data_IF_457898116340
#
_entry.id   IF_457898116340
#
_cell.length_a   1.000
_cell.length_b   1.000
_cell.length_c   1.000
_cell.angle_alpha   90.00
_cell.angle_beta   90.00
_cell.angle_gamma   90.00
#
_symmetry.space_group_name_H-M   'P 1'
#
loop_
_entity.id
_entity.type
_entity.pdbx_description
1 polymer ?
#
# COMPACT_ATOMS: atom_id res chain seq x y z
N UNK A 1 25.43 -8.93 10.71
CA UNK A 1 25.97 -8.17 11.42
C UNK A 1 24.69 -8.54 13.17
N UNK A 2 24.77 -7.79 13.90
CA UNK A 2 24.42 -8.00 15.07
C UNK A 2 23.10 -7.12 15.32
N UNK A 3 22.30 -6.85 15.94
CA UNK A 3 20.84 -5.61 15.78
C UNK A 3 21.44 -4.82 16.53
N UNK A 4 22.17 -4.84 17.30
CA UNK A 4 22.65 -3.36 18.07
C UNK A 4 23.58 -2.50 17.33
N UNK A 5 24.62 -3.47 16.09
CA UNK A 5 25.77 -2.41 15.09
C UNK A 5 24.53 -2.10 14.57
N UNK A 6 24.10 -2.75 13.85
CA UNK A 6 23.12 -2.37 12.60
C UNK A 6 21.92 -1.20 13.14
N UNK A 7 21.46 -1.23 14.53
CA UNK A 7 20.49 -0.16 15.12
C UNK A 7 21.50 1.12 15.11
N UNK A 8 23.10 0.93 15.43
CA UNK A 8 23.82 2.40 15.59
C UNK A 8 23.88 2.70 14.03
N UNK A 9 24.37 2.12 13.05
CA UNK A 9 24.44 2.24 11.81
C UNK A 9 23.36 2.93 11.17
N UNK A 10 21.87 2.52 11.29
CA UNK A 10 20.75 3.16 11.11
C UNK A 10 20.56 4.41 11.40
N UNK A 11 21.01 4.51 13.25
CA UNK A 11 20.48 5.72 13.88
C UNK A 11 21.69 7.04 13.47
N UNK A 12 22.53 6.79 12.60
CA UNK A 12 23.87 7.54 11.91
C UNK A 12 23.38 8.05 10.91
N UNK A 13 22.37 7.10 10.20
CA UNK A 13 21.93 7.84 8.78
C UNK A 13 20.56 8.50 9.04
N UNK A 14 19.38 7.62 9.78
CA UNK A 14 18.68 8.56 10.03
C UNK A 14 19.00 10.08 10.72
N UNK A 15 19.99 10.52 11.44
CA UNK A 15 20.18 11.38 12.11
C UNK A 15 21.15 12.41 11.18
N UNK A 16 21.31 11.99 9.99
CA UNK A 16 22.21 12.75 8.95
C UNK A 16 21.09 13.26 7.68
N UNK A 17 19.90 12.70 7.82
CA UNK A 17 19.04 13.29 7.13
C UNK A 17 18.48 14.69 7.18
N UNK A 18 18.57 15.17 6.04
CA UNK A 18 18.13 16.83 5.55
C UNK A 18 15.97 16.38 6.52
N UNK A 19 15.63 16.10 6.66
CA UNK A 19 14.42 16.08 7.32
C UNK A 19 13.28 16.89 6.31
N UNK A 20 13.70 18.42 6.87
CA UNK A 20 13.00 19.47 6.44
C UNK A 20 12.55 19.73 4.74
N UNK A 21 14.00 19.24 4.06
CA UNK A 21 13.72 19.00 2.55
C UNK A 21 12.33 18.54 2.18
N UNK A 22 12.48 16.85 2.24
CA UNK A 22 11.81 15.95 2.73
C UNK A 22 10.13 16.46 2.86
N UNK A 23 9.91 16.85 4.09
CA UNK A 23 8.70 16.84 4.56
C UNK A 23 9.28 18.71 5.16
N UNK A 24 8.49 19.40 5.82
CA UNK A 24 8.77 20.68 6.73
C UNK A 24 8.30 20.53 7.66
N UNK A 25 8.84 20.30 9.05
CA UNK A 25 8.39 19.78 10.29
C UNK A 25 8.24 18.58 10.56
N UNK A 26 9.00 17.69 9.60
CA UNK A 26 9.38 15.99 9.99
C UNK A 26 10.37 16.16 11.11
N UNK A 27 10.05 14.95 11.89
CA UNK A 27 11.27 14.65 12.70
C UNK A 27 11.73 13.60 13.09
N UNK A 28 12.02 12.77 12.69
CA UNK A 28 12.04 11.21 12.78
C UNK A 28 11.65 10.48 14.23
N UNK A 29 10.73 9.71 14.26
CA UNK A 29 10.28 9.13 15.47
C UNK A 29 11.81 8.44 15.89
N UNK A 30 11.57 7.35 16.90
CA UNK A 30 12.15 6.56 17.86
C UNK A 30 11.53 5.16 16.94
N UNK A 31 12.71 4.23 16.85
CA UNK A 31 13.06 2.81 16.15
C UNK A 31 13.24 1.53 16.90
N UNK A 32 12.04 0.56 16.56
CA UNK A 32 12.90 -0.86 16.91
C UNK A 32 13.45 -1.40 15.70
N UNK A 33 14.66 -2.04 16.07
CA UNK A 33 14.41 -3.96 15.19
C UNK A 33 14.33 -4.82 16.10
N UNK A 34 14.06 -5.59 15.34
CA UNK A 34 13.82 -7.32 15.79
C UNK A 34 13.74 -8.19 14.90
N UNK A 35 14.67 -9.91 14.95
CA UNK A 35 14.70 -10.71 14.56
C UNK A 35 13.25 -12.17 15.07
N UNK A 36 13.44 -13.26 14.97
CA UNK A 36 12.92 -13.61 15.62
C UNK A 36 12.42 -14.05 16.95
N UNK A 37 13.76 -13.31 17.88
CA UNK A 37 14.84 -13.82 19.03
C UNK A 37 14.42 -12.51 19.81
N UNK A 38 14.73 -11.58 19.07
CA UNK A 38 15.75 -10.30 19.59
C UNK A 38 14.92 -8.96 19.65
N UNK A 39 15.09 -8.09 20.18
CA UNK A 39 14.25 -6.71 19.94
C UNK A 39 15.51 -6.09 20.62
N UNK A 40 16.00 -5.07 19.89
CA UNK A 40 16.74 -3.81 19.81
C UNK A 40 16.10 -2.72 20.22
N UNK A 41 15.92 -1.61 21.01
CA UNK A 41 15.39 -0.25 21.40
C UNK A 41 16.02 0.52 22.15
N UNK A 42 16.28 1.43 21.83
CA UNK A 42 16.61 2.61 22.42
C UNK A 42 17.93 2.43 23.39
N UNK A 43 18.96 1.70 22.49
CA UNK A 43 20.37 1.21 22.79
C UNK A 43 20.37 -0.08 23.92
N UNK A 44 19.42 -0.42 23.99
CA UNK A 44 19.33 -1.82 24.56
C UNK A 44 18.65 -2.77 24.00
N UNK A 45 18.94 -4.33 24.30
CA UNK A 45 17.84 -5.35 24.34
C UNK A 45 16.89 -5.28 24.72
N UNK A 46 15.62 -5.45 24.68
CA UNK A 46 14.19 -5.55 25.05
C UNK A 46 13.89 -7.07 24.89
N UNK A 47 12.96 -7.37 26.35
CA UNK A 47 11.94 -8.94 25.77
C UNK A 47 11.42 -8.69 24.34
N UNK A 48 11.02 -9.27 23.54
CA UNK A 48 10.48 -9.32 22.35
C UNK A 48 9.20 -10.06 22.73
N UNK A 49 8.08 -8.57 22.91
CA UNK A 49 6.53 -8.69 22.99
C UNK A 49 5.90 -9.17 21.40
N UNK A 50 4.65 -9.91 22.02
CA UNK A 50 3.56 -9.70 20.51
C UNK A 50 3.50 -8.77 19.79
N UNK A 51 3.74 -7.78 20.55
CA UNK A 51 3.55 -5.97 19.64
C UNK A 51 4.63 -5.85 18.27
N UNK A 52 5.75 -6.95 18.48
CA UNK A 52 6.44 -6.44 17.68
C UNK A 52 6.19 -7.88 16.25
N UNK A 53 5.45 -7.65 15.94
CA UNK A 53 4.98 -8.90 14.50
C UNK A 53 5.05 -8.72 13.53
N UNK A 54 4.83 -7.09 12.79
CA UNK A 54 4.83 -6.52 11.77
C UNK A 54 6.17 -5.39 11.25
N UNK A 55 5.97 -5.26 9.85
CA UNK A 55 6.84 -3.69 9.77
C UNK A 55 5.82 -2.83 9.71
N UNK A 56 6.10 -2.05 10.59
CA UNK A 56 5.12 -0.87 10.65
C UNK A 56 5.11 0.49 11.96
N UNK A 57 4.08 1.41 12.19
CA UNK A 57 4.69 2.07 13.56
C UNK A 57 3.48 1.91 14.49
N UNK A 58 3.82 1.74 15.86
CA UNK A 58 3.04 1.46 16.81
C UNK A 58 3.05 2.36 18.09
N UNK A 59 2.05 2.18 18.89
CA UNK A 59 2.34 2.92 20.50
C UNK A 59 2.98 2.00 21.22
N UNK A 60 3.90 2.63 21.77
CA UNK A 60 5.20 1.73 22.52
C UNK A 60 4.76 2.42 23.86
N UNK A 61 4.42 2.41 24.60
CA UNK A 61 4.59 3.04 25.84
C UNK A 61 4.50 4.65 26.37
N UNK A 62 3.11 4.48 25.10
CA UNK A 62 2.99 6.36 24.95
C UNK A 62 3.50 6.56 24.09
N UNK A 63 4.92 6.48 23.60
CA UNK A 63 5.14 7.04 22.44
C UNK A 63 4.91 6.00 21.28
N UNK A 64 4.86 6.65 19.91
CA UNK A 64 4.74 6.08 18.64
C UNK A 64 6.21 6.02 17.82
N UNK A 65 6.19 4.48 17.54
CA UNK A 65 7.88 4.22 17.20
C UNK A 65 7.59 3.76 16.02
N UNK A 66 8.64 3.54 15.35
CA UNK A 66 8.92 2.50 14.02
C UNK A 66 9.16 1.25 14.70
N UNK A 67 9.08 0.04 13.52
CA UNK A 67 9.37 -1.40 14.61
C UNK A 67 9.53 -1.93 13.05
N UNK A 68 10.74 -2.60 12.98
CA UNK A 68 10.84 -3.41 11.81
C UNK A 68 11.94 -4.90 11.94
N UNK A 69 11.18 -5.86 11.21
CA UNK A 69 12.11 -7.17 11.40
C UNK A 69 13.21 -7.53 10.29
N UNK A 70 14.51 -7.24 10.81
CA UNK A 70 15.57 -7.80 9.88
C UNK A 70 15.58 -9.40 9.61
N UNK A 71 15.53 -9.81 8.86
CA UNK A 71 15.81 -10.83 8.03
C UNK A 71 16.96 -10.62 6.82
N UNK A 72 18.10 -11.53 6.84
CA UNK A 72 19.37 -11.69 6.62
C UNK A 72 20.42 -10.44 6.69
N UNK A 73 21.15 -9.78 5.57
CA UNK A 73 21.91 -9.06 6.07
C UNK A 73 21.60 -7.46 5.00
N UNK A 74 21.12 -6.73 5.19
CA UNK A 74 20.57 -5.40 4.78
C UNK A 74 21.10 -4.60 4.16
N UNK A 75 20.56 -4.01 2.97
CA UNK A 75 21.53 -2.81 2.78
C UNK A 75 21.00 -1.74 3.61
N UNK A 76 22.11 -1.05 4.15
CA UNK A 76 21.50 0.39 5.27
C UNK A 76 21.12 1.54 4.60
N UNK A 77 21.50 1.98 3.37
CA UNK A 77 20.44 3.29 2.60
C UNK A 77 19.40 2.33 2.45
N UNK A 78 18.57 1.54 1.91
CA UNK A 78 17.58 0.61 1.74
C UNK A 78 16.88 0.55 2.99
N UNK A 79 17.23 -0.21 4.37
CA UNK A 79 17.01 -0.19 5.44
C UNK A 79 16.47 1.03 5.59
N UNK A 80 17.21 1.89 5.88
CA UNK A 80 17.19 3.32 6.93
C UNK A 80 15.71 4.12 5.79
N UNK A 81 15.85 3.95 4.63
CA UNK A 81 14.70 4.79 3.80
C UNK A 81 13.14 4.18 4.25
N UNK A 82 13.37 2.51 4.69
CA UNK A 82 12.04 1.72 4.81
C UNK A 82 11.86 1.83 6.27
N UNK A 83 12.86 2.18 7.43
CA UNK A 83 12.18 2.45 8.34
C UNK A 83 11.91 4.35 8.67
N UNK A 84 12.73 5.27 7.86
CA UNK A 84 11.45 6.34 7.58
C UNK A 84 9.96 6.25 7.18
N UNK A 85 9.95 5.38 6.36
CA UNK A 85 8.40 4.93 5.69
C UNK A 85 7.68 4.82 7.55
N UNK A 86 8.10 3.91 7.77
CA UNK A 86 7.81 3.62 8.72
C UNK A 86 7.43 4.84 10.12
N UNK A 87 8.31 5.46 10.46
CA UNK A 87 8.70 6.51 11.01
C UNK A 87 7.63 7.52 10.61
N UNK A 88 6.86 8.25 9.15
CA UNK A 88 6.25 8.86 8.75
C UNK A 88 4.73 8.32 8.93
N UNK A 89 4.47 6.83 8.71
CA UNK A 89 3.05 6.34 9.60
C UNK A 89 3.00 6.91 10.57
N UNK A 90 4.13 7.03 11.73
CA UNK A 90 3.56 7.31 12.84
C UNK A 90 3.75 8.96 12.87
N UNK A 91 4.12 9.85 12.22
CA UNK A 91 3.28 11.36 11.91
C UNK A 91 2.17 10.97 11.80
N UNK A 92 1.93 10.53 10.31
CA UNK A 92 0.28 10.66 10.09
C UNK A 92 -0.33 10.49 10.90
N UNK A 93 0.02 9.77 11.98
CA UNK A 93 -0.96 9.07 13.02
C UNK A 93 -0.95 10.22 13.94
N UNK A 94 0.19 11.01 14.15
CA UNK A 94 0.37 12.23 14.83
C UNK A 94 -0.54 13.79 14.96
N UNK A 95 -0.30 13.84 13.52
CA UNK A 95 -0.85 14.66 12.95
C UNK A 95 -2.57 14.22 12.58
N UNK A 96 -2.75 13.20 12.68
CA UNK A 96 -4.78 12.65 12.82
C UNK A 96 -5.26 13.17 11.61
N UNK A 97 -4.16 12.18 10.54
CA UNK A 97 -4.61 12.07 9.33
C UNK A 97 -6.05 11.01 9.35
N UNK A 98 -7.16 11.61 9.07
CA UNK A 98 -7.96 11.28 8.79
C UNK A 98 -8.81 10.53 7.23
N UNK A 99 -7.71 10.24 6.64
CA UNK A 99 -7.67 9.54 5.27
C UNK A 99 -7.45 8.14 4.93
N UNK A 100 -8.01 7.30 6.39
CA UNK A 100 -7.42 5.89 6.49
C UNK A 100 -8.72 5.46 5.38
N UNK A 101 -8.41 4.02 4.78
CA UNK A 101 -9.64 3.23 4.31
C UNK A 101 -9.76 2.35 4.70
N UNK A 102 -10.80 2.07 4.56
CA UNK A 102 -11.88 0.74 5.19
C UNK A 102 -11.68 -0.27 4.19
N UNK A 103 -10.11 -1.25 4.50
CA UNK A 103 -9.65 -2.27 3.91
C UNK A 103 -10.61 -3.29 3.60
N UNK A 104 -11.44 -3.97 4.74
CA UNK A 104 -12.28 -4.75 4.91
C UNK A 104 -13.79 -4.71 3.79
N UNK A 105 -14.22 -3.05 4.23
CA UNK A 105 -15.26 -2.59 3.32
C UNK A 105 -14.93 -2.98 1.40
N UNK A 106 -13.23 -2.30 1.44
CA UNK A 106 -13.19 -2.47 -0.05
C UNK A 106 -12.90 -3.65 -0.66
N UNK A 107 -12.68 -4.99 -0.28
CA UNK A 107 -12.96 -5.79 -0.65
C UNK A 107 -13.72 -6.40 -1.55
N UNK A 108 -14.93 -5.86 -0.71
CA UNK A 108 -16.58 -5.97 -1.21
C UNK A 108 -16.98 -5.25 -1.99
N UNK A 109 -16.76 -3.94 -1.96
CA UNK A 109 -17.16 -2.83 -2.47
C UNK A 109 -16.52 -2.38 -3.83
N UNK A 110 -15.23 -2.60 -4.16
CA UNK A 110 -14.38 -1.68 -4.83
C UNK A 110 -14.96 -2.84 -6.21
N UNK A 111 -15.22 -2.19 -7.41
CA UNK A 111 -15.39 -2.88 -8.48
C UNK A 111 -14.18 -2.65 -9.64
N UNK A 112 -13.56 -3.85 -9.86
CA UNK A 112 -12.62 -3.60 -11.38
C UNK A 112 -13.59 -3.46 -12.41
N UNK A 113 -12.90 -2.19 -13.17
CA UNK A 113 -13.72 -1.71 -14.17
C UNK A 113 -12.66 -1.82 -15.62
N UNK A 114 -13.00 -2.22 -16.55
CA UNK A 114 -12.09 -1.71 -18.33
C UNK A 114 -11.78 -0.22 -18.48
N UNK A 115 -12.99 0.35 -18.22
CA UNK A 115 -12.97 1.79 -18.70
C UNK A 115 -12.12 2.19 -17.24
N UNK A 116 -12.76 2.14 -16.03
CA UNK A 116 -11.76 2.65 -15.04
C UNK A 116 -10.36 2.48 -15.09
N UNK A 117 -10.12 1.33 -15.23
CA UNK A 117 -8.57 1.01 -15.42
C UNK A 117 -7.72 1.33 -16.85
N UNK A 118 -8.56 1.37 -18.04
CA UNK A 118 -8.31 2.36 -18.73
C UNK A 118 -7.70 3.61 -18.81
N UNK A 119 -8.89 4.28 -18.03
CA UNK A 119 -8.39 5.56 -17.52
C UNK A 119 -7.04 5.67 -16.74
N UNK A 120 -7.10 5.04 -15.35
CA UNK A 120 -6.11 4.94 -14.97
C UNK A 120 -4.69 4.79 -15.18
N UNK A 121 -4.56 3.91 -16.51
CA UNK A 121 -3.73 3.19 -17.26
C UNK A 121 -3.00 5.27 -17.70
N UNK A 122 -4.08 5.47 -18.21
CA UNK A 122 -3.53 7.18 -19.20
C UNK A 122 -3.09 7.98 -17.76
N UNK A 123 -4.06 8.12 -17.01
CA UNK A 123 -2.82 8.50 -16.03
C UNK A 123 -1.97 8.10 -15.24
N UNK A 124 -1.40 6.87 -15.56
CA UNK A 124 -0.14 6.72 -15.33
C UNK A 124 0.69 6.81 -16.19
N UNK A 125 0.61 7.34 -17.57
CA UNK A 125 1.31 7.47 -18.28
C UNK A 125 1.90 9.01 -18.32
N UNK A 126 0.71 9.33 -17.90
CA UNK A 126 0.80 11.29 -17.38
C UNK A 126 1.72 11.52 -16.56
N UNK A 127 1.86 10.73 -15.35
CA UNK A 127 2.47 10.52 -13.97
C UNK A 127 4.03 10.22 -14.41
N UNK A 128 4.29 9.19 -15.49
CA UNK A 128 5.19 8.99 -15.69
C UNK A 128 6.15 10.51 -16.69
N UNK A 129 5.66 10.56 -17.56
CA UNK A 129 5.90 11.92 -18.20
C UNK A 129 6.20 12.85 -17.53
N UNK A 130 5.26 13.36 -16.46
CA UNK A 130 5.53 14.22 -15.13
C UNK A 130 6.91 13.99 -14.41
N UNK A 131 7.36 12.78 -14.17
CA UNK A 131 8.51 12.50 -13.34
C UNK A 131 9.94 12.71 -14.16
N UNK A 132 9.72 12.43 -15.26
CA UNK A 132 11.03 12.53 -16.06
C UNK A 132 11.27 14.14 -16.26
N UNK A 133 10.06 14.78 -16.91
CA UNK A 133 10.10 16.13 -16.76
C UNK A 133 8.51 16.67 -16.40
N UNK A 134 8.56 17.77 -15.59
CA UNK A 134 6.93 18.47 -15.25
C UNK A 134 6.92 19.15 -16.61
N UNK A 135 5.83 19.27 -16.77
CA UNK A 135 4.51 19.67 -18.32
C UNK A 135 3.33 20.27 -17.48
N UNK A 136 3.10 21.20 -17.45
CA UNK A 136 1.63 21.59 -17.22
C UNK A 136 0.62 21.54 -17.70
N UNK A 137 0.66 20.91 -19.04
CA UNK A 137 -0.37 20.76 -20.03
C UNK A 137 -0.27 19.23 -19.50
N UNK A 138 0.24 18.31 -19.31
CA UNK A 138 0.27 16.62 -19.09
C UNK A 138 -0.30 17.13 -17.25
N UNK A 139 -0.11 17.36 -16.39
CA UNK A 139 -0.64 17.67 -15.43
C UNK A 139 -1.90 18.58 -15.34
N UNK A 140 -2.44 18.97 -16.22
CA UNK A 140 -3.69 19.72 -16.59
C UNK A 140 -4.55 19.10 -16.48
N UNK A 141 -4.12 17.98 -17.64
CA UNK A 141 -4.82 16.49 -18.33
C UNK A 141 -4.73 15.45 -17.19
N UNK A 142 -3.66 15.14 -16.12
CA UNK A 142 -3.75 14.17 -15.16
C UNK A 142 -4.79 14.97 -14.30
N UNK A 143 -4.83 15.76 -13.96
CA UNK A 143 -5.90 16.23 -13.20
C UNK A 143 -7.43 16.23 -13.84
N UNK A 144 -7.70 16.11 -15.06
CA UNK A 144 -9.04 16.30 -15.61
C UNK A 144 -9.60 14.98 -15.86
N UNK A 145 -8.44 14.07 -16.20
CA UNK A 145 -9.19 12.69 -16.06
C UNK A 145 -9.21 12.03 -14.77
N UNK A 146 -8.49 12.40 -13.70
CA UNK A 146 -9.15 11.89 -12.40
C UNK A 146 -10.16 12.44 -11.99
N UNK A 147 -10.66 14.01 -11.79
CA UNK A 147 -11.99 14.48 -11.74
C UNK A 147 -12.85 14.06 -12.55
N UNK A 148 -12.90 12.95 -13.91
CA UNK A 148 -13.88 13.04 -14.60
C UNK A 148 -14.24 11.37 -13.29
N UNK A 149 -12.66 10.50 -13.32
CA UNK A 149 -13.16 9.20 -12.38
C UNK A 149 -13.69 9.42 -11.43
N UNK A 150 -13.16 10.90 -10.16
CA UNK A 150 -13.85 10.75 -9.59
C UNK A 150 -15.54 11.09 -9.48
N UNK A 151 -16.33 11.77 -10.65
CA UNK A 151 -17.70 11.75 -10.78
C UNK A 151 -18.02 10.64 -11.48
N UNK A 152 -17.35 9.74 -12.34
CA UNK A 152 -17.65 8.25 -12.90
C UNK A 152 -17.79 6.97 -11.89
N UNK A 153 -16.80 6.93 -10.99
CA UNK A 153 -16.61 6.01 -9.94
C UNK A 153 -15.91 6.70 -8.50
N UNK A 154 -16.77 7.24 -8.06
CA UNK A 154 -16.77 7.86 -6.71
C UNK A 154 -16.41 6.97 -5.60
N UNK A 155 -16.57 5.64 -5.18
CA UNK A 155 -16.16 4.85 -4.53
C UNK A 155 -14.81 4.25 -4.73
N UNK A 156 -14.54 3.88 -5.79
CA UNK A 156 -13.16 3.49 -6.31
C UNK A 156 -12.10 4.55 -6.31
N UNK A 157 -12.38 5.81 -7.04
CA UNK A 157 -11.62 6.83 -6.75
C UNK A 157 -11.46 7.43 -5.20
N UNK A 158 -12.42 7.32 -4.16
CA UNK A 158 -11.93 7.81 -2.95
C UNK A 158 -11.30 6.78 -1.78
N UNK A 159 -11.30 5.46 -2.54
CA UNK A 159 -10.75 4.60 -2.16
C UNK A 159 -9.06 4.76 -2.00
N UNK A 160 -9.29 5.02 -3.82
CA UNK A 160 -7.93 4.58 -4.36
C UNK A 160 -6.77 5.93 -3.83
N UNK A 161 -7.90 6.82 -3.81
CA UNK A 161 -7.28 8.59 -2.95
C UNK A 161 -6.72 8.74 -2.06
N UNK A 162 -7.21 7.44 -0.72
CA UNK A 162 -7.01 7.41 0.73
C UNK A 162 -5.70 6.37 0.75
N UNK A 163 -5.83 5.61 -0.24
CA UNK A 163 -4.37 4.82 -0.32
C UNK A 163 -3.07 5.36 -0.90
N UNK A 164 -3.46 6.27 -1.85
CA UNK A 164 -2.17 6.95 -2.26
C UNK A 164 -2.16 8.37 -1.66
N UNK A 165 -2.73 8.56 -0.76
CA UNK A 165 -2.26 9.61 0.05
C UNK A 165 -1.90 9.36 1.78
N UNK A 166 -2.18 7.81 1.84
CA UNK A 166 -1.16 7.25 3.38
C UNK A 166 0.05 6.56 3.28
N UNK A 167 -0.33 5.31 1.89
CA UNK A 167 0.32 4.68 1.72
C UNK A 167 1.80 5.41 0.57
N UNK A 168 1.12 6.25 -0.51
CA UNK A 168 2.27 6.59 -1.57
C UNK A 168 2.74 7.90 -1.10
N UNK A 169 2.00 8.93 -0.30
CA UNK A 169 3.51 9.88 0.94
C UNK A 169 4.18 9.06 1.64
N UNK A 170 4.12 7.90 2.47
CA UNK A 170 5.43 7.57 2.57
C UNK A 170 6.13 6.47 1.90
N UNK A 171 5.83 6.03 0.53
CA UNK A 171 6.51 5.47 -0.58
C UNK A 171 7.18 6.89 -1.38
N UNK A 172 6.48 7.57 -0.97
CA UNK A 172 7.48 9.27 -1.76
C UNK A 172 8.74 9.60 -0.58
N UNK A 173 8.35 9.51 0.40
CA UNK A 173 9.31 9.72 1.58
C UNK A 173 10.53 8.71 1.54
N UNK A 174 10.20 7.47 1.52
CA UNK A 174 11.05 6.44 1.35
C UNK A 174 11.76 6.67 0.02
N UNK A 175 11.27 7.17 -0.91
CA UNK A 175 12.08 7.02 -2.16
C UNK A 175 12.98 9.10 -1.86
N UNK A 176 12.27 9.68 -1.48
CA UNK A 176 13.24 11.07 -0.83
C UNK A 176 14.36 10.86 -0.36
N UNK A 177 14.24 9.84 1.28
CA UNK A 177 15.37 9.59 1.91
C UNK A 177 16.27 8.68 1.27
N UNK A 178 15.71 7.54 0.08
CA UNK A 178 17.28 7.36 -0.94
C UNK A 178 18.19 8.34 -1.56
N UNK A 179 17.21 9.27 -2.33
CA UNK A 179 17.78 10.24 -2.55
C UNK A 179 19.02 10.88 -2.18
N UNK A 180 18.68 10.96 -0.77
CA UNK A 180 19.96 11.56 0.16
C UNK A 180 20.92 10.75 0.47
N UNK A 181 20.83 9.40 0.75
CA UNK A 181 21.64 8.15 0.95
C UNK A 181 22.18 7.41 -0.28
N UNK A 182 21.62 7.40 -0.97
CA UNK A 182 22.65 6.76 -2.20
C UNK A 182 21.55 6.80 -3.44
N UNK A 183 21.87 7.62 -4.35
CA UNK A 183 21.10 7.61 -5.81
C UNK A 183 21.04 6.66 -6.53
N UNK A 184 21.81 5.72 -6.85
CA UNK A 184 21.29 4.03 -7.15
C UNK A 184 20.66 3.57 -6.62
N UNK A 185 19.94 3.43 -5.49
CA UNK A 185 19.08 2.60 -4.73
C UNK A 185 17.87 3.85 -5.13
N UNK A 186 17.82 5.02 -5.17
CA UNK A 186 16.95 6.02 -5.77
C UNK A 186 16.43 5.71 -6.84
N UNK A 187 17.36 5.62 -7.76
CA UNK A 187 17.26 5.10 -9.13
C UNK A 187 16.74 4.12 -9.44
N UNK A 188 17.02 3.23 -8.89
CA UNK A 188 16.20 1.59 -8.78
C UNK A 188 15.12 1.19 -8.25
N UNK A 189 14.65 2.55 -7.28
CA UNK A 189 13.38 2.78 -6.89
C UNK A 189 12.40 3.24 -7.77
N UNK A 190 13.16 4.09 -8.25
CA UNK A 190 12.04 4.87 -9.92
C UNK A 190 12.17 4.06 -10.97
N UNK A 191 12.49 3.49 -11.00
CA UNK A 191 12.45 2.38 -12.31
C UNK A 191 11.30 1.26 -11.80
N UNK A 192 11.46 0.44 -10.41
CA UNK A 192 10.64 -0.57 -9.92
C UNK A 192 9.27 0.38 -10.10
N UNK A 193 8.85 1.56 -9.61
CA UNK A 193 7.65 2.58 -9.82
C UNK A 193 7.36 2.53 -11.00
N UNK A 194 8.17 2.88 -12.32
CA UNK A 194 7.81 2.85 -13.61
C UNK A 194 7.18 1.62 -14.36
N UNK A 195 7.63 0.48 -13.63
CA UNK A 195 7.50 -0.86 -13.96
C UNK A 195 6.40 -1.47 -13.31
N UNK A 196 6.35 -1.08 -12.59
CA UNK A 196 4.98 -1.32 -11.63
C UNK A 196 3.64 -0.72 -11.96
N UNK A 197 3.68 0.71 -12.69
CA UNK A 197 2.78 1.18 -12.80
C UNK A 197 1.94 1.08 -14.61
N UNK A 198 2.82 0.60 -15.52
CA UNK A 198 3.31 0.65 -16.69
C UNK A 198 1.88 -0.65 -17.68
N UNK A 199 1.77 -1.49 -16.79
CA UNK A 199 0.91 -2.53 -17.08
C UNK A 199 -0.31 -3.09 -16.62
N UNK A 200 -1.51 -3.11 -17.33
CA UNK A 200 -2.95 -3.74 -16.61
C UNK A 200 -2.45 -4.77 -15.51
N UNK A 201 -1.96 -5.65 -15.68
CA UNK A 201 -2.19 -6.93 -14.55
C UNK A 201 -1.31 -6.37 -13.30
N UNK A 202 -0.33 -5.49 -13.63
CA UNK A 202 0.23 -4.65 -12.25
C UNK A 202 -0.57 -3.98 -11.59
N UNK A 203 -1.67 -3.60 -11.62
CA UNK A 203 -2.49 -2.47 -11.13
C UNK A 203 -3.79 -3.46 -10.44
N UNK A 204 -3.60 -4.95 -10.23
CA UNK A 204 -4.44 -5.65 -9.48
C UNK A 204 -3.47 -6.98 -8.72
N UNK A 205 -4.28 -6.72 -7.47
CA UNK A 205 -5.04 -5.54 -6.49
C UNK A 205 -4.38 -4.02 -6.51
N UNK A 206 -5.40 -3.50 -6.59
CA UNK A 206 -5.49 -1.80 -6.91
C UNK A 206 -4.45 -1.57 -5.69
N UNK A 207 -4.91 -2.15 -4.18
CA UNK A 207 -3.82 -1.41 -2.77
C UNK A 207 -2.59 -1.16 -3.28
N UNK A 208 -1.68 -2.04 -3.87
CA UNK A 208 -0.74 -1.97 -4.15
C UNK A 208 -0.13 -0.80 -4.82
N UNK A 209 -1.31 -1.04 -6.39
CA UNK A 209 -0.05 -0.06 -7.11
C UNK A 209 -0.64 1.22 -6.99
N UNK A 210 -1.43 1.66 -5.61
CA UNK A 210 -1.33 2.81 -5.04
C UNK A 210 -0.35 3.58 -4.62
N UNK A 211 0.71 2.77 -3.68
CA UNK A 211 1.50 2.98 -3.39
C UNK A 211 2.23 3.95 -4.05
N UNK A 212 2.81 3.04 -5.57
CA UNK A 212 3.32 3.63 -6.67
C UNK A 212 3.31 5.25 -7.17
N UNK A 213 1.39 4.60 -7.61
CA UNK A 213 0.52 6.18 -8.35
C UNK A 213 0.45 7.30 -7.52
N UNK A 214 0.34 6.77 -6.11
CA UNK A 214 0.39 7.96 -5.13
C UNK A 214 1.73 9.10 -4.96
N UNK A 215 3.19 8.03 -4.69
CA UNK A 215 4.54 8.68 -4.61
C UNK A 215 4.53 9.28 -5.81
N UNK A 216 4.26 9.02 -7.47
CA UNK A 216 4.14 9.92 -8.23
C UNK A 216 3.39 11.24 -8.36
N UNK A 217 2.40 10.53 -7.82
CA UNK A 217 1.38 11.98 -7.51
C UNK A 217 2.04 13.21 -6.77
N UNK A 218 2.00 12.71 -5.82
CA UNK A 218 3.18 13.41 -4.61
C UNK A 218 4.43 14.38 -5.07
N UNK A 219 5.31 13.19 -5.91
CA UNK A 219 6.27 13.96 -6.86
C UNK A 219 5.52 15.32 -7.83
N UNK A 220 4.20 15.05 -8.72
CA UNK A 220 3.67 15.88 -9.51
C UNK A 220 3.41 17.16 -8.84
N UNK A 221 2.89 16.90 -7.84
CA UNK A 221 1.79 18.41 -7.22
C UNK A 221 3.20 18.61 -6.62
N UNK A 222 4.04 18.42 -5.91
CA UNK A 222 5.12 18.99 -5.26
C UNK A 222 5.63 20.17 -6.80
N UNK A 223 6.43 19.05 -7.91
CA UNK A 223 6.71 19.79 -9.59
C UNK A 223 5.91 20.50 -9.64
N UNK A 224 4.49 20.69 -9.37
CA UNK A 224 3.47 21.84 -9.85
C UNK A 224 3.39 23.16 -8.81
N UNK A 225 4.53 23.08 -7.73
CA UNK A 225 4.43 24.27 -6.91
C UNK A 225 3.51 23.91 -5.93
N UNK A 226 2.79 22.58 -5.44
CA UNK A 226 2.38 22.72 -4.18
C UNK A 226 2.87 21.61 -3.06
N UNK A 227 2.20 21.48 -1.69
CA UNK A 227 2.97 21.32 -1.23
C UNK A 227 1.70 19.87 -0.39
N UNK A 228 1.63 18.86 -0.86
CA UNK A 228 0.72 18.00 -0.31
C UNK A 228 0.81 17.38 0.86
N UNK A 229 2.12 16.93 1.33
CA UNK A 229 2.55 16.11 2.68
C UNK A 229 2.10 17.03 3.73
N UNK A 230 1.58 18.88 3.43
CA UNK A 230 1.88 20.01 4.09
C UNK A 230 -0.12 20.33 4.37
N UNK A 231 -0.83 19.62 3.32
CA UNK A 231 -2.24 19.76 3.30
C UNK A 231 -2.78 19.91 4.91
N UNK A 232 -3.48 21.12 5.09
CA UNK A 232 -4.26 21.03 6.56
C UNK A 232 -5.46 19.95 5.83
N UNK A 233 -5.60 19.48 5.05
CA UNK A 233 -6.74 18.15 4.46
C UNK A 233 -6.61 17.07 3.84
N UNK A 234 -6.49 15.89 4.63
CA UNK A 234 -5.81 14.62 3.21
C UNK A 234 -7.66 14.07 2.90
N UNK A 235 -7.75 13.55 1.55
CA UNK A 235 -6.28 13.50 0.89
C UNK A 235 -6.26 14.79 -0.13
N UNK A 236 -4.87 15.15 0.18
CA UNK A 236 -4.70 16.99 -1.06
C UNK A 236 -5.04 16.94 -2.34
N UNK A 237 -5.00 15.23 -2.66
CA UNK A 237 -5.85 15.34 -4.29
C UNK A 237 -7.42 16.30 -4.42
N UNK A 238 -8.41 15.76 -3.11
CA UNK A 238 -9.45 16.24 -3.52
C UNK A 238 -9.45 17.89 -3.70
N UNK A 239 -8.52 18.59 -2.79
CA UNK A 239 -8.68 19.95 -2.85
C UNK A 239 -8.11 20.56 -4.63
N UNK A 240 -7.28 20.11 -4.74
CA UNK A 240 -6.47 19.90 -6.46
C UNK A 240 -7.51 19.76 -7.37
N UNK A 241 -8.51 18.92 -7.01
CA UNK A 241 -10.12 18.63 -8.19
C UNK A 241 -11.03 19.63 -7.76
N UNK A 242 -11.17 20.30 -7.11
CA UNK A 242 -12.21 21.21 -6.74
C UNK A 242 -12.89 22.31 -7.84
N UNK A 243 -11.78 23.08 -8.49
CA UNK A 243 -12.20 23.62 -9.72
C UNK A 243 -11.79 23.03 -11.12
N UNK A 244 -11.61 21.91 -11.24
CA UNK A 244 -10.62 21.16 -12.51
C UNK A 244 -12.13 20.68 -13.03
N UNK A 245 -12.05 21.15 -14.36
CA UNK A 245 -13.39 20.49 -15.42
C UNK A 245 -12.85 18.78 -15.93
N UNK A 246 -14.02 18.11 -15.87
CA UNK A 246 -13.71 16.82 -16.33
C UNK A 246 -13.35 17.22 -17.60
N UNK A 247 -12.38 16.00 -17.98
CA UNK A 247 -12.39 15.74 -19.23
C UNK A 247 -13.60 14.35 -20.07
N UNK A 248 -13.42 14.47 -21.12
CA UNK A 248 -14.12 13.85 -22.25
C UNK A 248 -14.36 12.36 -21.94
N UNK A 249 -13.38 12.04 -21.31
CA UNK A 249 -12.78 10.91 -21.31
C UNK A 249 -11.83 9.93 -22.41
N UNK A 250 -11.65 10.80 -23.67
CA UNK A 250 -10.76 10.31 -24.60
C UNK A 250 -9.81 10.53 -24.47
N UNK A 251 -9.02 9.74 -25.13
CA UNK A 251 -7.59 10.06 -25.51
C UNK A 251 -6.24 9.04 -26.36
N UNK A 252 -5.75 9.34 -26.95
CA UNK A 252 -5.01 8.14 -27.60
C UNK A 252 -5.07 7.05 -27.93
N UNK A 253 -5.05 6.13 -28.35
CA UNK A 253 -4.92 4.45 -27.81
C UNK A 253 -6.15 4.40 -26.96
N UNK A 254 -7.26 4.82 -26.58
CA UNK A 254 -8.38 4.05 -25.34
C UNK A 254 -9.01 2.85 -25.51
N UNK A 255 -9.42 2.99 -27.01
CA UNK A 255 -9.50 1.35 -27.40
C UNK A 255 -8.66 0.50 -26.75
N UNK A 256 -7.84 0.48 -27.76
CA UNK A 256 -6.25 -0.45 -27.40
C UNK A 256 -6.06 -0.89 -25.94
N UNK A 257 -6.19 0.11 -24.66
CA UNK A 257 -5.87 0.32 -23.63
C UNK A 257 -7.51 -0.22 -22.76
N UNK A 258 -8.39 -0.32 -23.44
CA UNK A 258 -9.58 -0.80 -22.67
C UNK A 258 -9.17 -2.42 -22.58
N UNK A 259 -9.23 -3.06 -23.90
CA UNK A 259 -9.15 -4.16 -24.37
C UNK A 259 -8.37 -5.17 -23.33
N UNK A 260 -6.74 -4.27 -23.22
CA UNK A 260 -6.09 -4.78 -22.39
C UNK A 260 -6.41 -4.90 -21.03
N UNK A 261 -7.39 -4.12 -20.24
CA UNK A 261 -7.51 -3.81 -19.16
C UNK A 261 -8.51 -5.00 -19.04
N UNK A 262 -9.52 -4.92 -19.91
CA UNK A 262 -10.75 -6.01 -19.68
C UNK A 262 -9.90 -7.32 -19.93
N UNK A 263 -8.98 -7.47 -20.26
CA UNK A 263 -8.02 -8.74 -20.25
C UNK A 263 -7.37 -9.59 -19.46
N UNK A 264 -6.76 -7.92 -18.58
CA UNK A 264 -6.50 -8.67 -17.40
C UNK A 264 -7.03 -8.65 -16.07
N UNK A 265 -8.77 -7.94 -16.20
CA UNK A 265 -9.53 -7.65 -15.12
C UNK A 265 -10.42 -9.45 -15.22
N UNK A 266 -10.27 -9.75 -16.33
CA UNK A 266 -10.65 -11.01 -16.90
C UNK A 266 -9.83 -12.15 -16.62
N UNK A 267 -8.36 -12.20 -16.33
CA UNK A 267 -7.76 -12.87 -15.30
C UNK A 267 -7.62 -13.03 -14.28
N UNK A 268 -7.75 -11.60 -13.43
CA UNK A 268 -7.97 -11.77 -12.21
C UNK A 268 -8.57 -12.18 -11.86
N UNK A 269 -9.57 -12.33 -12.53
CA UNK A 269 -11.27 -12.93 -11.70
C UNK A 269 -10.99 -14.47 -12.34
N UNK A 270 -11.23 -15.02 -13.22
CA UNK A 270 -9.97 -16.50 -13.43
C UNK A 270 -9.49 -17.05 -12.33
N UNK A 271 -8.68 -15.89 -12.30
CA UNK A 271 -7.50 -16.70 -11.35
C UNK A 271 -7.84 -16.70 -9.81
N UNK A 272 -8.88 -15.81 -9.19
CA UNK A 272 -9.81 -15.76 -8.05
C UNK A 272 -11.02 -16.93 -8.11
N UNK A 273 -11.34 -17.38 -9.16
CA UNK A 273 -12.35 -18.73 -9.04
C UNK A 273 -11.18 -20.04 -8.93
N UNK A 274 -10.38 -20.08 -9.83
CA UNK A 274 -9.44 -21.29 -9.60
C UNK A 274 -8.49 -21.16 -7.77
N UNK A 275 -8.94 -20.15 -7.45
CA UNK A 275 -7.95 -20.59 -5.77
C UNK A 275 -8.96 -20.42 -5.25
N UNK A 276 -10.13 -20.24 -5.40
CA UNK A 276 -11.48 -20.75 -4.53
C UNK A 276 -11.97 -21.54 -4.46
N UNK A 277 -11.98 -22.30 -6.06
CA UNK A 277 -12.30 -23.58 -6.43
C UNK A 277 -11.31 -25.13 -5.82
N UNK A 278 -10.32 -24.97 -6.28
CA UNK A 278 -8.93 -25.55 -5.51
C UNK A 278 -9.04 -25.75 -4.23
N UNK A 279 -9.47 -25.01 -3.39
CA UNK A 279 -9.59 -24.41 -1.72
C UNK A 279 -10.85 -25.37 -1.47
N UNK A 280 -12.22 -25.60 -2.45
CA UNK A 280 -13.57 -25.84 -1.86
C UNK A 280 -13.19 -27.62 -2.48
N UNK A 281 -12.52 -27.88 -3.28
CA UNK A 281 -12.31 -29.54 -3.98
C UNK A 281 -11.56 -30.05 -3.00
N UNK A 282 -10.58 -29.37 -2.41
CA UNK A 282 -9.30 -30.18 -1.34
C UNK A 282 -10.21 -30.06 -0.31
N UNK A 283 -11.08 -29.25 0.04
CA UNK A 283 -12.12 -29.38 1.58
C UNK A 283 -11.21 -29.27 2.76
N UNK A 284 -9.90 -29.05 2.63
CA UNK A 284 -9.12 -28.80 4.12
C UNK A 284 -9.84 -28.06 4.85
N UNK A 285 -10.31 -28.04 5.74
CA UNK A 285 -10.88 -26.93 6.69
C UNK A 285 -10.17 -27.01 7.53
N UNK A 286 -9.52 -25.30 8.22
CA UNK A 286 -8.93 -25.23 9.02
C UNK A 286 -9.88 -24.73 10.16
N UNK A 287 -11.03 -23.99 10.08
CA UNK A 287 -11.78 -23.50 11.01
C UNK A 287 -12.97 -23.28 11.18
N UNK A 288 -13.99 -23.57 11.36
CA UNK A 288 -15.58 -23.42 11.41
C UNK A 288 -16.55 -22.30 12.20
N UNK A 289 -16.81 -21.93 11.58
CA UNK A 289 -17.12 -20.46 12.18
C UNK A 289 -19.07 -20.45 12.62
N UNK A 290 -19.74 -19.53 13.04
CA UNK A 290 -19.22 -17.78 12.82
C UNK A 290 -18.19 -17.97 13.16
N UNK A 291 -17.54 -17.20 12.27
CA UNK A 291 -16.62 -16.17 12.61
C UNK A 291 -16.32 -14.79 12.96
N UNK A 292 -16.32 -13.28 13.41
CA UNK A 292 -15.94 -12.39 13.10
C UNK A 292 -14.42 -12.47 12.58
N UNK A 293 -14.64 -11.65 11.15
CA UNK A 293 -13.56 -11.04 10.56
C UNK A 293 -12.79 -10.30 11.06
N UNK A 294 -11.57 -9.93 11.52
CA UNK A 294 -10.74 -8.63 11.74
C UNK A 294 -9.94 -8.50 10.85
N UNK A 295 -8.57 -9.48 10.30
CA UNK A 295 -8.03 -9.24 9.33
C UNK A 295 -7.21 -10.28 8.77
N UNK A 296 -7.06 -9.30 7.17
CA UNK A 296 -6.13 -10.63 6.58
C UNK A 296 -5.34 -9.69 5.66
N UNK A 297 -4.49 -10.98 5.54
CA UNK A 297 -3.17 -10.16 4.17
C UNK A 297 -3.88 -9.02 3.32
N UNK A 298 -4.07 -8.05 3.20
CA UNK A 298 -4.84 -7.11 2.44
C UNK A 298 -3.90 -6.67 1.13
N UNK A 299 -2.91 -7.25 1.22
CA UNK A 299 -1.69 -6.73 0.48
C UNK A 299 -2.17 -7.50 -1.37
N UNK A 300 -2.25 -8.85 -1.11
CA UNK A 300 -2.85 -9.88 -2.02
C UNK A 300 -4.04 -10.36 -2.08
N UNK A 301 -5.23 -9.72 -1.04
CA UNK A 301 -6.65 -10.40 -0.35
C UNK A 301 -7.40 -10.03 -1.95
N UNK A 302 -8.50 -11.35 -1.87
CA UNK A 302 -9.05 -11.27 -3.45
C UNK A 302 -10.69 -11.23 -2.85
N UNK A 303 -11.81 -11.01 -3.69
CA UNK A 303 -12.99 -11.22 -2.94
C UNK A 303 -13.57 -11.91 -4.61
N UNK A 304 -14.21 -13.17 -4.25
CA UNK A 304 -14.93 -13.76 -5.43
C UNK A 304 -16.24 -14.52 -5.18
N UNK A 305 -17.38 -13.91 -5.42
CA UNK A 305 -18.11 -14.79 -5.35
C UNK A 305 -18.87 -15.23 -3.76
N UNK A 306 -18.34 -14.51 -2.68
CA UNK A 306 -18.61 -14.67 -1.22
C UNK A 306 -17.22 -15.65 -0.71
N UNK A 307 -16.11 -15.42 -0.94
CA UNK A 307 -15.38 -16.08 -1.11
C UNK A 307 -14.28 -14.96 -0.73
N UNK A 308 -13.00 -14.57 0.26
CA UNK A 308 -12.21 -13.89 0.27
C UNK A 308 -10.81 -14.73 0.21
N UNK A 309 -9.34 -14.48 -0.18
CA UNK A 309 -8.23 -14.70 -0.01
C UNK A 309 -7.42 -14.33 1.26
N UNK A 310 -6.74 -15.18 2.06
CA UNK A 310 -5.41 -14.59 2.48
C UNK A 310 -4.45 -15.52 2.53
N UNK A 311 -3.50 -14.61 2.14
CA UNK A 311 -1.64 -15.33 2.44
C UNK A 311 -1.75 -15.25 3.73
N UNK A 312 -0.83 -16.19 4.05
CA UNK A 312 0.04 -15.25 5.35
C UNK A 312 -0.58 -16.12 6.71
N UNK A 313 -1.24 -15.60 6.87
CA UNK A 313 -2.13 -15.69 8.39
C UNK A 313 -3.89 -14.93 7.73
N UNK A 314 -4.82 -15.15 8.63
CA UNK A 314 -5.73 -14.46 9.05
C UNK A 314 -6.30 -14.41 10.88
N UNK A 315 -6.84 -13.23 10.95
CA UNK A 315 -7.03 -12.87 12.31
C UNK A 315 -8.55 -12.80 12.15
N UNK A 316 -9.33 -13.53 13.36
CA UNK A 316 -10.83 -13.66 13.08
C UNK A 316 -11.03 -13.66 14.67
N UNK A 317 -12.15 -13.30 15.25
CA UNK A 317 -12.55 -13.86 16.59
C UNK A 317 -13.59 -14.41 16.92
N UNK A 318 -13.59 -14.92 17.91
CA UNK A 318 -14.60 -16.33 18.46
C UNK A 318 -15.68 -16.36 19.84
N UNK A 319 -15.71 -16.57 20.34
CA UNK A 319 -16.64 -16.71 21.56
C UNK A 319 -14.95 -16.93 22.80
N UNK A 320 -14.13 -17.78 22.38
CA UNK A 320 -13.35 -17.66 23.31
C UNK A 320 -12.13 -16.32 22.65
N UNK A 321 -12.00 -15.68 22.13
CA UNK A 321 -11.57 -14.58 22.29
C UNK A 321 -10.93 -14.10 20.22
N UNK A 322 -9.75 -13.31 20.34
CA UNK A 322 -9.10 -13.36 18.81
C UNK A 322 -7.70 -14.36 18.88
N UNK A 323 -7.92 -14.90 17.82
CA UNK A 323 -7.18 -15.69 17.02
C UNK A 323 -6.10 -15.54 15.75
N UNK A 324 -5.21 -15.46 15.65
CA UNK A 324 -4.43 -15.59 14.59
C UNK A 324 -3.94 -17.05 14.54
N UNK A 325 -4.13 -17.17 13.03
CA UNK A 325 -3.34 -18.58 12.25
C UNK A 325 -3.01 -18.12 11.45
N UNK A 326 -1.70 -18.91 10.96
CA UNK A 326 -0.52 -18.79 9.76
C UNK A 326 -0.82 -19.73 8.69
N UNK A 327 -0.53 -19.26 7.30
CA UNK A 327 -1.10 -20.23 6.26
C UNK A 327 -2.04 -19.36 4.83
N UNK A 328 -2.55 -19.65 4.27
CA UNK A 328 -2.88 -19.24 3.37
C UNK A 328 -4.18 -20.04 2.96
N UNK A 329 -5.15 -19.38 3.32
CA UNK A 329 -6.24 -19.41 3.60
C UNK A 329 -7.65 -18.93 2.28
N UNK A 330 -8.82 -19.79 2.19
CA UNK A 330 -9.78 -18.87 1.38
C UNK A 330 -10.60 -18.97 2.79
N UNK A 331 -11.16 -17.98 2.80
CA UNK A 331 -12.87 -17.88 3.64
C UNK A 331 -13.89 -17.97 2.98
N UNK A 332 -14.57 -18.41 3.34
CA UNK A 332 -16.21 -18.73 2.73
C UNK A 332 -16.91 -17.71 4.14
N UNK A 333 -17.79 -16.43 3.49
CA UNK A 333 -18.14 -15.34 3.83
C UNK A 333 -19.95 -15.47 4.06
N UNK A 334 -20.41 -15.46 5.01
CA UNK A 334 -21.57 -15.46 5.09
C UNK A 334 -22.38 -13.97 4.87
N UNK A 335 -21.58 -13.09 4.89
CA UNK A 335 -21.86 -11.42 5.14
C UNK A 335 -20.72 -10.80 5.11
N UNK A 336 -20.20 -9.63 4.91
CA UNK A 336 -19.21 -8.36 4.82
C UNK A 336 -18.20 -8.88 5.90
N UNK A 337 -18.67 -9.07 7.60
CA UNK A 337 -18.04 -9.15 8.40
C UNK A 337 -17.94 -10.94 9.07
N UNK A 338 -18.97 -11.86 8.83
CA UNK A 338 -18.91 -13.33 9.21
C UNK A 338 -18.26 -14.22 8.12
N UNK A 339 -17.59 -15.02 9.05
CA UNK A 339 -16.95 -15.61 8.24
C UNK A 339 -17.91 -17.41 8.83
N UNK A 340 -18.47 -18.41 7.32
CA UNK A 340 -18.93 -19.34 8.01
C UNK A 340 -17.78 -20.54 7.71
N UNK A 341 -17.24 -20.58 7.13
CA UNK A 341 -16.01 -21.34 7.27
C UNK A 341 -14.31 -20.89 6.55
N UNK A 342 -13.05 -21.48 7.31
CA UNK A 342 -12.12 -21.18 6.47
C UNK A 342 -11.47 -22.40 5.72
N UNK A 343 -11.23 -22.47 4.59
CA UNK A 343 -10.13 -23.30 3.92
C UNK A 343 -8.78 -23.30 4.17
N UNK A 344 -8.12 -24.48 4.47
CA UNK A 344 -6.60 -23.99 3.90
C UNK A 344 -6.68 -24.03 2.38
N UNK A 345 -5.71 -23.79 1.66
CA UNK A 345 -5.52 -23.30 -0.01
C UNK A 345 -3.76 -23.45 0.27
N UNK A 346 -3.29 -24.32 -0.44
CA UNK A 346 -1.99 -24.87 -0.89
C UNK A 346 -2.18 -23.86 -2.28
N UNK A 347 -1.36 -23.55 -2.43
CA UNK A 347 -0.67 -22.77 -4.20
C UNK A 347 -0.60 -23.96 -4.18
N UNK A 348 -0.65 -24.45 -5.64
CA UNK A 348 -0.48 -25.11 -6.53
C UNK A 348 0.78 -24.86 -6.61
N UNK A 349 2.17 -25.69 -6.09
CA UNK A 349 3.42 -25.46 -6.30
C UNK A 349 3.57 -26.17 -8.04
N UNK A 350 2.84 -25.23 -9.22
CA UNK A 350 2.72 -25.18 -10.44
C UNK A 350 3.98 -24.82 -11.19
N UNK A 351 4.68 -25.71 -11.43
CA UNK A 351 6.31 -25.47 -12.17
C UNK A 351 7.08 -24.31 -11.87
#
# INVERSE_FOLDING_TARGET
MKLDELYGRITEAVSSLDCESIRPGFRPLKFALYDDEKCFFDGAYIEKTDVFCANTSIDYNGEQIAIWKVDGEPDIPVLTSKIVHEMFHGLQTREKWNCWADETEALYRYKYNADALSLRLRENDLLLRLLDRFDDTAYRELLSHRRLRSEKYPYEFDYESRIEEIEGSATYVEWAVLGQLDENAAAAMKERMRAAVTKPERLLPVRISCYYTGALMINAMKAAGSDPLSSAKHPAIFAALKNVRPSDGNYPGIDARRRTAADAVAEFDRESERIVGSALEMNDVAVEGPLELLCVNIYDARFFNGYITSRYFLLYRDAGGEHTIYGDFVLEMSDAKTISRVYRWRASTGL
#
